data_IF_133222641704
#
_entry.id   IF_133222641704
#
_cell.length_a   1.000
_cell.length_b   1.000
_cell.length_c   1.000
_cell.angle_alpha   90.00
_cell.angle_beta   90.00
_cell.angle_gamma   90.00
#
_symmetry.space_group_name_H-M   'P 1'
#
loop_
_entity.id
_entity.type
_entity.pdbx_description
1 polymer ?
#
# COMPACT_ATOMS: atom_id res chain seq x y z
N UNK A 1 -1.56 0.74 27.15
CA UNK A 1 -2.83 0.12 26.89
C UNK A 1 -2.99 0.12 25.64
N UNK A 2 -3.05 1.32 24.20
CA UNK A 2 -3.11 1.37 23.18
C UNK A 2 -1.77 1.19 22.64
N UNK A 3 -0.62 1.20 22.94
CA UNK A 3 0.94 0.92 22.43
C UNK A 3 0.88 -0.42 22.48
N UNK A 4 0.78 -1.33 23.40
CA UNK A 4 0.85 -3.00 23.72
C UNK A 4 -0.65 -3.21 22.19
N UNK A 5 -1.71 -2.86 22.44
CA UNK A 5 -2.21 -3.61 20.78
C UNK A 5 -1.67 -3.62 19.74
N UNK A 6 -0.84 -2.20 19.46
CA UNK A 6 -0.27 -2.13 18.19
C UNK A 6 0.38 -2.88 17.89
N UNK A 7 1.47 -3.20 19.36
CA UNK A 7 2.82 -3.98 19.13
C UNK A 7 2.04 -5.59 18.61
N UNK A 8 1.20 -5.60 19.60
CA UNK A 8 0.25 -7.43 19.17
C UNK A 8 0.04 -7.79 17.82
N UNK A 9 -0.77 -6.39 17.32
CA UNK A 9 -1.08 -5.88 15.54
C UNK A 9 0.16 -6.16 14.77
N UNK A 10 1.09 -5.33 14.90
CA UNK A 10 2.47 -5.77 14.31
C UNK A 10 2.74 -6.69 14.22
N UNK A 11 3.09 -7.58 15.06
CA UNK A 11 3.77 -8.93 15.53
C UNK A 11 2.92 -9.76 14.54
N UNK A 12 1.30 -9.89 14.68
CA UNK A 12 0.49 -10.30 14.11
C UNK A 12 0.17 -10.59 12.24
N UNK A 13 0.76 -8.97 11.84
CA UNK A 13 0.48 -8.81 10.46
C UNK A 13 2.19 -8.60 10.12
N UNK A 14 2.99 -8.75 10.65
CA UNK A 14 4.38 -8.26 9.89
C UNK A 14 5.54 -9.33 8.70
N UNK A 15 4.50 -10.61 9.12
CA UNK A 15 4.98 -11.75 7.98
C UNK A 15 4.20 -11.18 7.02
N UNK A 16 3.20 -10.85 6.62
CA UNK A 16 2.50 -10.70 5.54
C UNK A 16 3.22 -9.45 4.65
N UNK A 17 3.82 -8.10 5.32
CA UNK A 17 4.31 -7.36 4.98
C UNK A 17 5.76 -7.12 4.24
N UNK A 18 6.34 -8.49 4.73
CA UNK A 18 7.88 -8.67 4.16
C UNK A 18 8.31 -9.14 2.56
N UNK A 19 8.68 -7.94 2.21
CA UNK A 19 9.07 -7.75 0.76
C UNK A 19 8.36 -7.61 -0.42
N UNK A 20 7.16 -7.29 0.02
CA UNK A 20 6.18 -6.75 -0.58
C UNK A 20 6.43 -5.89 -0.88
N UNK A 21 6.23 -5.34 -2.64
CA UNK A 21 6.63 -3.99 -3.27
C UNK A 21 5.53 -3.05 -3.29
N UNK A 22 5.66 -2.14 -2.48
CA UNK A 22 4.23 -0.72 -2.44
C UNK A 22 4.86 0.27 -3.18
N UNK A 23 4.04 0.62 -4.27
CA UNK A 23 3.90 2.00 -4.41
C UNK A 23 3.17 3.40 -3.91
N UNK A 24 3.53 3.94 -3.78
CA UNK A 24 2.48 4.90 -2.61
C UNK A 24 2.90 6.23 -3.69
N UNK A 25 1.72 7.14 -4.01
CA UNK A 25 1.13 8.32 -4.78
C UNK A 25 -0.15 9.59 -3.39
N UNK A 26 0.45 9.98 -2.76
CA UNK A 26 0.02 10.73 -1.39
C UNK A 26 0.81 12.39 -1.58
N UNK A 27 0.44 13.32 -1.13
CA UNK A 27 1.17 14.50 -0.33
C UNK A 27 1.78 13.91 0.49
N UNK A 28 3.17 14.94 0.69
CA UNK A 28 4.21 14.33 1.12
C UNK A 28 4.40 14.23 2.29
N UNK A 29 3.14 15.11 3.50
CA UNK A 29 3.81 14.53 4.78
C UNK A 29 2.81 12.92 4.81
N UNK A 30 1.74 12.99 4.24
CA UNK A 30 1.13 11.43 4.26
C UNK A 30 2.26 10.49 3.52
N UNK A 31 2.55 11.00 2.43
CA UNK A 31 3.53 9.85 1.84
C UNK A 31 5.00 9.62 3.02
N UNK A 32 5.21 10.61 3.33
CA UNK A 32 6.82 10.20 4.62
C UNK A 32 6.18 9.25 5.69
N UNK A 33 4.52 9.52 6.40
CA UNK A 33 4.62 8.56 7.51
C UNK A 33 3.96 7.38 6.82
N UNK A 34 3.19 7.02 5.53
CA UNK A 34 2.85 5.90 5.23
C UNK A 34 4.22 5.26 4.86
N UNK A 35 4.94 5.48 4.14
CA UNK A 35 6.24 5.25 3.78
C UNK A 35 7.16 4.52 4.53
N UNK A 36 7.05 5.16 5.90
CA UNK A 36 8.40 4.94 6.95
C UNK A 36 7.54 3.74 7.65
N UNK A 37 6.37 3.69 8.05
CA UNK A 37 5.22 2.42 8.54
C UNK A 37 5.59 1.20 7.40
N UNK A 38 5.59 1.46 6.22
CA UNK A 38 5.56 0.40 5.77
C UNK A 38 7.18 -0.61 6.10
N UNK A 39 7.90 0.97 5.67
CA UNK A 39 9.32 0.36 5.64
C UNK A 39 9.50 -0.92 7.17
N UNK A 40 8.50 -0.37 8.35
CA UNK A 40 9.49 -0.62 9.60
C UNK A 40 8.61 -1.65 9.68
N UNK A 41 7.32 -2.36 8.67
CA UNK A 41 6.66 -3.58 8.39
C UNK A 41 7.87 -4.43 7.98
N UNK A 42 8.58 -3.95 6.97
CA UNK A 42 8.95 -4.98 6.23
C UNK A 42 8.63 -4.95 4.85
N UNK A 43 8.51 -3.96 4.46
CA UNK A 43 7.38 -3.75 2.83
C UNK A 43 8.72 -3.07 2.23
N UNK A 44 9.01 -3.43 0.97
CA UNK A 44 10.00 -2.62 -0.15
C UNK A 44 9.25 -1.41 -0.52
N UNK A 45 9.53 -0.31 -0.26
CA UNK A 45 8.86 1.21 -1.72
C UNK A 45 9.36 1.07 -2.74
N UNK A 46 8.48 0.94 -3.56
CA UNK A 46 8.60 0.19 -4.80
C UNK A 46 9.04 1.39 -5.78
N UNK A 47 7.59 2.55 -5.50
CA UNK A 47 7.95 3.48 -6.07
C UNK A 47 7.06 4.83 -5.20
N UNK A 48 7.48 6.11 -4.95
CA UNK A 48 6.95 6.78 -4.55
C UNK A 48 6.39 8.21 -5.42
N UNK A 49 5.17 8.78 -5.68
CA UNK A 49 4.67 9.63 -6.46
C UNK A 49 4.38 10.74 -5.64
N UNK A 50 4.89 11.99 -5.69
CA UNK A 50 3.39 13.43 -4.76
C UNK A 50 3.76 14.44 -6.26
N UNK A 51 2.34 15.65 -6.15
CA UNK A 51 2.53 16.51 -7.33
C UNK A 51 3.19 17.55 -6.39
N UNK A 52 3.65 17.57 -4.91
CA UNK A 52 4.10 19.07 -4.47
C UNK A 52 5.05 18.48 -3.45
N UNK A 53 6.51 19.38 -4.22
CA UNK A 53 7.52 19.28 -3.67
C UNK A 53 7.38 19.51 -2.69
N UNK A 54 8.37 18.86 -1.66
CA UNK A 54 8.63 19.46 0.20
C UNK A 54 10.12 18.72 0.63
N UNK A 55 10.45 19.61 1.51
CA UNK A 55 12.10 18.67 2.30
C UNK A 55 11.52 17.19 2.98
N UNK A 56 10.37 17.09 2.55
CA UNK A 56 10.31 16.04 3.66
C UNK A 56 10.19 14.87 2.76
N UNK A 57 10.28 15.00 1.45
CA UNK A 57 10.71 14.13 0.02
C UNK A 57 12.17 13.56 0.34
N UNK A 58 13.34 14.37 0.95
CA UNK A 58 14.75 13.77 1.34
C UNK A 58 15.00 12.90 2.36
N UNK A 59 13.71 12.99 2.99
CA UNK A 59 13.56 11.74 4.45
C UNK A 59 13.01 10.65 4.03
N UNK A 60 12.70 10.40 2.74
CA UNK A 60 11.65 9.14 2.46
C UNK A 60 12.63 8.19 2.51
N UNK A 61 12.31 6.92 2.81
CA UNK A 61 13.11 5.57 2.65
C UNK A 61 13.47 4.88 1.43
N UNK A 62 13.24 5.52 0.91
CA UNK A 62 13.75 5.18 -0.82
C UNK A 62 14.00 6.05 -1.55
N UNK A 63 14.34 5.86 -2.81
CA UNK A 63 15.30 6.90 -3.52
C UNK A 63 14.68 7.30 -4.56
N UNK A 64 13.83 6.39 -5.33
CA UNK A 64 12.90 6.51 -6.15
C UNK A 64 11.72 7.30 -5.85
N UNK A 65 11.84 8.56 -6.17
CA UNK A 65 10.82 9.87 -5.47
C UNK A 65 10.71 10.20 -6.69
N UNK A 66 9.21 10.64 -7.02
CA UNK A 66 8.95 11.49 -8.71
C UNK A 66 8.05 12.55 -8.03
N UNK A 67 8.26 13.73 -8.22
CA UNK A 67 7.45 14.84 -8.13
C UNK A 67 7.11 14.82 -9.99
N UNK A 68 5.65 14.59 -9.82
CA UNK A 68 4.99 14.55 -11.19
C UNK A 68 3.48 14.60 -11.21
N UNK A 69 2.65 13.84 -12.15
CA UNK A 69 1.13 13.85 -11.98
C UNK A 69 0.30 12.33 -12.24
N UNK A 70 -0.45 11.81 -11.92
CA UNK A 70 -0.70 10.24 -12.12
C UNK A 70 -0.38 10.04 -13.85
N UNK A 71 0.19 10.98 -14.97
CA UNK A 71 0.32 10.11 -16.08
C UNK A 71 1.78 9.29 -16.19
N UNK A 72 2.96 10.02 -15.14
CA UNK A 72 3.76 9.64 -14.68
C UNK A 72 3.62 7.95 -13.97
N UNK A 73 2.25 7.91 -13.04
CA UNK A 73 1.84 7.24 -11.77
C UNK A 73 2.26 5.82 -12.63
N UNK A 74 1.47 5.10 -14.31
CA UNK A 74 1.51 4.23 -14.62
C UNK A 74 2.49 3.67 -14.45
N UNK A 75 3.80 3.99 -15.34
CA UNK A 75 4.74 3.73 -15.65
C UNK A 75 5.60 3.31 -14.57
N UNK A 76 5.82 4.25 -13.55
CA UNK A 76 6.27 3.47 -12.58
C UNK A 76 6.36 2.57 -11.39
N UNK A 77 4.32 2.37 -11.19
CA UNK A 77 3.96 1.72 -10.57
C UNK A 77 4.15 0.40 -10.83
N UNK A 78 4.03 -0.56 -12.13
CA UNK A 78 3.73 -1.59 -12.79
C UNK A 78 5.32 -2.14 -12.44
N UNK A 79 4.44 -3.91 -11.50
CA UNK A 79 5.33 -3.99 -10.97
C UNK A 79 5.18 -4.27 -9.53
N UNK A 80 4.00 -3.29 -8.90
CA UNK A 80 4.05 -3.80 -7.50
C UNK A 80 2.89 -4.29 -7.30
N UNK A 81 3.05 -4.57 -5.91
CA UNK A 81 2.00 -5.71 -5.43
C UNK A 81 0.72 -4.95 -4.61
N UNK A 82 0.84 -3.57 -4.32
CA UNK A 82 0.07 -2.61 -3.74
C UNK A 82 0.35 -1.18 -4.28
N UNK A 83 -0.01 -0.57 -4.53
CA UNK A 83 -0.89 1.13 -5.00
C UNK A 83 -1.47 1.57 -4.13
N UNK A 84 -0.99 2.84 -2.81
CA UNK A 84 -2.07 3.53 -2.32
C UNK A 84 -1.76 4.52 -2.72
N UNK A 85 -2.83 4.75 -2.62
CA UNK A 85 -3.56 6.62 -3.49
C UNK A 85 -4.52 6.57 -3.45
N UNK A 86 -5.17 7.57 -3.65
CA UNK A 86 -6.60 8.37 -3.65
C UNK A 86 -7.63 7.89 -4.82
N UNK A 87 -8.73 8.01 -5.07
CA UNK A 87 -9.64 7.15 -5.61
C UNK A 87 -9.22 7.27 -7.14
N UNK A 88 -8.46 8.72 -8.25
CA UNK A 88 -7.80 8.46 -9.36
C UNK A 88 -7.48 7.59 -9.56
N UNK A 89 -6.05 6.73 -8.84
CA UNK A 89 -5.02 5.39 -8.81
C UNK A 89 -6.16 3.94 -9.18
N UNK A 90 -7.79 4.52 -9.27
CA UNK A 90 -8.43 3.22 -9.64
C UNK A 90 -8.40 2.46 -10.81
N UNK A 91 -8.10 3.88 -12.10
CA UNK A 91 -7.71 2.81 -13.10
C UNK A 91 -6.80 2.13 -13.45
N UNK A 92 -5.73 2.92 -13.32
CA UNK A 92 -4.66 2.20 -12.88
C UNK A 92 -4.30 0.80 -12.61
N UNK A 93 -4.77 0.95 -11.15
CA UNK A 93 -4.96 -0.12 -10.59
C UNK A 93 -5.96 -1.59 -11.19
N UNK A 94 -6.62 -1.27 -11.84
CA UNK A 94 -7.41 -2.47 -12.48
C UNK A 94 -6.63 -2.26 -14.33
N UNK A 95 -5.97 -1.79 -14.49
CA UNK A 95 -5.31 -1.76 -15.93
C UNK A 95 -4.14 -2.58 -15.62
N UNK A 96 -3.36 -2.51 -14.69
CA UNK A 96 -2.07 -3.11 -14.12
C UNK A 96 -2.26 -4.44 -13.29
N UNK A 97 -3.53 -4.46 -13.09
CA UNK A 97 -3.80 -5.59 -11.51
C UNK A 97 -3.48 -5.74 -10.60
N UNK A 98 -3.19 -4.60 -10.24
CA UNK A 98 -2.37 -4.46 -8.74
C UNK A 98 -3.39 -3.73 -7.69
N UNK A 99 -3.16 -4.30 -6.59
CA UNK A 99 -4.47 -4.25 -5.32
C UNK A 99 -4.08 -2.33 -5.39
N UNK A 100 -5.13 -1.45 -5.26
CA UNK A 100 -5.22 -0.57 -4.27
C UNK A 100 -5.90 -0.56 -2.77
N UNK A 101 -5.06 0.43 -2.31
CA UNK A 101 -5.84 0.99 -1.02
C UNK A 101 -5.53 2.32 -1.11
N UNK A 102 -7.20 2.60 -1.21
CA UNK A 102 -7.27 4.53 -1.32
C UNK A 102 -6.75 4.75 0.00
N UNK A 103 -6.52 6.25 0.25
CA UNK A 103 -5.70 6.58 1.25
C UNK A 103 -5.47 8.39 0.18
N UNK A 104 -5.30 9.53 1.25
CA UNK A 104 -5.07 10.71 0.83
C UNK A 104 -6.81 11.00 0.06
N UNK A 105 -6.94 12.16 -0.48
CA UNK A 105 -7.88 13.02 -1.38
C UNK A 105 -7.39 13.19 -2.45
N UNK A 106 -8.72 13.31 -3.63
CA UNK A 106 -10.37 13.09 -3.36
C UNK A 106 -10.02 11.22 -3.00
N UNK A 107 -11.16 10.43 -1.99
CA UNK A 107 -12.11 9.48 -2.13
C UNK A 107 -13.91 9.73 -2.52
N UNK A 108 -13.24 9.37 -3.86
CA UNK A 108 -15.34 9.71 -4.40
C UNK A 108 -16.06 8.08 -4.17
N UNK A 109 -15.03 7.09 -4.55
CA UNK A 109 -15.86 6.14 -4.79
C UNK A 109 -15.44 5.08 -4.02
N UNK A 110 -15.44 5.27 -2.79
CA UNK A 110 -16.16 4.66 -1.16
C UNK A 110 -16.59 5.72 -0.03
N UNK A 111 -17.62 5.13 0.56
CA UNK A 111 -18.44 5.52 1.73
C UNK A 111 -17.62 5.80 2.75
N UNK A 112 -17.72 6.80 3.88
CA UNK A 112 -17.58 6.80 5.31
C UNK A 112 -15.71 6.87 4.87
N UNK A 113 -15.02 7.49 4.21
CA UNK A 113 -13.66 7.73 3.88
C UNK A 113 -13.38 8.75 5.01
N UNK A 114 -14.29 10.12 5.12
CA UNK A 114 -14.12 10.91 6.04
C UNK A 114 -14.33 10.63 7.58
N UNK A 115 -14.68 9.79 7.97
CA UNK A 115 -14.63 8.68 9.25
C UNK A 115 -13.38 7.76 9.66
N UNK A 116 -12.35 7.93 8.84
CA UNK A 116 -11.53 7.35 8.94
C UNK A 116 -10.12 7.33 9.67
N UNK A 117 -9.79 7.13 10.27
CA UNK A 117 -8.38 7.57 11.00
C UNK A 117 -7.37 6.84 10.95
N UNK A 118 -6.52 7.70 10.04
CA UNK A 118 -4.97 7.02 9.88
C UNK A 118 -4.15 7.60 10.60
N UNK A 119 -3.92 8.43 12.07
CA UNK A 119 -3.27 8.89 12.38
C UNK A 119 -3.09 8.70 14.24
N UNK A 120 -2.45 8.03 14.17
CA UNK A 120 -2.38 7.81 16.23
C UNK A 120 -2.31 6.21 16.38
N UNK A 121 -2.13 5.46 17.46
CA UNK A 121 -2.20 4.14 17.51
C UNK A 121 -3.58 3.37 16.85
N UNK A 122 -4.38 4.16 16.94
CA UNK A 122 -6.00 3.68 16.46
C UNK A 122 -5.76 3.20 14.63
N UNK A 123 -5.45 4.98 14.44
CA UNK A 123 -4.75 4.71 12.77
C UNK A 123 -4.15 3.91 12.36
N UNK A 124 -2.75 3.72 12.91
CA UNK A 124 -2.26 2.95 12.47
C UNK A 124 -2.94 1.13 12.69
N UNK A 125 -3.64 0.86 13.57
CA UNK A 125 -3.81 -0.34 13.90
C UNK A 125 -4.87 -0.92 12.34
N UNK A 126 -5.63 -0.06 12.45
CA UNK A 126 -6.54 -0.03 11.29
C UNK A 126 -5.77 0.04 9.57
N UNK A 127 -4.61 0.65 9.43
CA UNK A 127 -3.88 0.45 8.57
C UNK A 127 -3.56 -0.75 8.26
N UNK A 128 -2.43 -0.95 9.31
CA UNK A 128 -2.35 -2.31 9.67
C UNK A 128 -3.04 -3.90 9.04
N UNK A 129 -4.25 -3.39 9.86
CA UNK A 129 -4.92 -4.78 8.91
C UNK A 129 -5.51 -4.72 8.23
N UNK A 130 -5.84 -3.45 7.33
CA UNK A 130 -6.51 -3.31 5.71
C UNK A 130 -5.44 -3.63 5.03
N UNK A 131 -4.36 -3.45 5.31
CA UNK A 131 -3.07 -3.53 4.17
C UNK A 131 -3.03 -5.02 4.17
N UNK A 132 -2.42 -5.43 5.94
CA UNK A 132 -2.64 -7.23 6.05
C UNK A 132 -3.53 -8.07 5.57
N UNK A 133 -4.77 -7.69 5.44
CA UNK A 133 -5.92 -8.28 4.52
C UNK A 133 -5.47 -8.46 3.17
N UNK A 134 -5.09 -7.09 2.62
CA UNK A 134 -5.28 -7.35 1.24
C UNK A 134 -3.83 -8.08 0.56
N UNK A 135 -2.57 -8.04 1.74
CA UNK A 135 -1.47 -8.95 0.85
C UNK A 135 -1.87 -10.75 1.38
N UNK A 136 -2.74 -10.40 2.35
CA UNK A 136 -3.30 -12.47 3.07
C UNK A 136 -4.03 -12.78 1.67
N UNK A 137 -4.96 -11.90 0.91
CA UNK A 137 -6.06 -12.17 0.26
C UNK A 137 -4.99 -13.06 -1.32
N UNK A 138 -4.15 -12.09 -1.38
CA UNK A 138 -3.24 -12.09 -2.46
C UNK A 138 -2.30 -13.96 -2.59
N UNK A 139 -2.06 -13.86 -1.00
CA UNK A 139 -1.28 -14.85 -0.85
C UNK A 139 -2.19 -16.01 -0.88
N UNK A 140 -3.64 -16.11 -0.66
CA UNK A 140 -4.46 -17.41 -0.93
C UNK A 140 -4.75 -17.42 -2.35
N UNK A 141 -4.63 -16.63 -3.28
CA UNK A 141 -5.14 -16.68 -4.34
C UNK A 141 -3.84 -17.23 -5.52
N UNK A 142 -3.08 -17.21 -4.63
CA UNK A 142 -1.58 -17.47 -5.61
C UNK A 142 -1.58 -19.25 -5.10
N UNK A 143 -2.20 -19.54 -4.11
CA UNK A 143 -2.26 -20.96 -3.79
C UNK A 143 -3.29 -21.78 -4.55
N UNK A 144 -4.06 -21.28 -4.44
CA UNK A 144 -5.36 -21.38 -5.73
C UNK A 144 -4.89 -22.12 -6.65
N UNK A 145 -4.55 -20.88 -7.53
CA UNK A 145 -4.15 -21.04 -9.18
C UNK A 145 -2.77 -22.33 -8.95
N UNK A 146 -2.02 -22.20 -7.75
CA UNK A 146 -0.72 -23.27 -8.16
C UNK A 146 -1.41 -24.50 -7.92
N UNK A 147 -2.44 -25.19 -7.33
CA UNK A 147 -3.37 -26.41 -7.46
C UNK A 147 -4.11 -26.29 -8.60
N UNK A 148 -4.59 -26.10 -9.27
CA UNK A 148 -5.40 -25.59 -10.84
C UNK A 148 -4.47 -26.12 -11.58
N UNK A 149 -2.96 -25.40 -11.67
CA UNK A 149 -2.16 -25.72 -12.50
C UNK A 149 -1.92 -27.50 -12.47
N UNK A 150 -1.55 -27.66 -11.23
CA UNK A 150 -0.99 -29.09 -11.08
C UNK A 150 -1.61 -29.82 -11.51
N UNK A 151 -2.98 -29.96 -11.46
CA UNK A 151 -4.28 -30.64 -11.48
C UNK A 151 -4.64 -30.29 -13.07
N UNK A 152 -3.88 -29.72 -14.37
CA UNK A 152 -3.73 -29.67 -15.60
C UNK A 152 -3.41 -29.80 -15.85
N UNK A 153 -1.72 -30.18 -15.72
CA UNK A 153 -0.53 -30.76 -16.34
C UNK A 153 -0.46 -32.31 -15.98
N UNK A 154 -1.68 -33.11 -15.51
CA UNK A 154 -1.71 -34.45 -15.49
C UNK A 154 -2.57 -35.09 -16.31
N UNK A 155 -3.39 -34.66 -17.06
CA UNK A 155 -4.03 -34.70 -18.41
C UNK A 155 -3.36 -34.77 -19.74
#
# INVERSE_FOLDING_TARGET
>A
RQRRQLQDAMLDTHFYFGHKQVSIALEPDLLWATSWFLREMGADIYATVTTTRSPLLEKLPTENVIVGDLGDLEEVVAGSDLLITNSHGKIISEKLNIALYRMGMPIYDRLGNGQRCYVGYRGTINLLFDIGNIFLEQEESKIHTNDYSLLSSQT
#
